data_IF_062873563938
#
_entry.id   IF_062873563938
#
_cell.length_a   1.000
_cell.length_b   1.000
_cell.length_c   1.000
_cell.angle_alpha   90.00
_cell.angle_beta   90.00
_cell.angle_gamma   90.00
#
_symmetry.space_group_name_H-M   'P 1'
#
loop_
_entity.id
_entity.type
_entity.pdbx_description
1 polymer ?
#
# COMPACT_ATOMS: atom_id res chain seq x y z
N UNK A 1 76.68 20.65 -20.05
CA UNK A 1 74.84 19.65 -20.30
C UNK A 1 75.15 18.03 -19.63
N UNK A 2 76.34 17.49 -19.10
CA UNK A 2 76.74 16.27 -18.90
C UNK A 2 76.59 16.00 -17.52
N UNK A 3 76.42 16.66 -16.43
CA UNK A 3 76.55 16.21 -14.90
C UNK A 3 74.91 16.26 -14.60
N UNK A 4 74.12 16.44 -15.17
CA UNK A 4 72.52 15.89 -14.65
C UNK A 4 72.62 14.84 -14.93
N UNK A 5 73.08 13.82 -15.63
CA UNK A 5 72.86 12.22 -16.02
C UNK A 5 73.91 11.06 -15.39
N UNK A 6 74.08 12.04 -13.93
CA UNK A 6 74.70 10.94 -12.98
C UNK A 6 73.30 10.88 -12.09
N UNK A 7 71.92 10.47 -12.31
CA UNK A 7 71.16 9.96 -11.08
C UNK A 7 70.58 8.84 -11.56
N UNK A 8 70.91 8.71 -12.72
CA UNK A 8 69.39 7.23 -13.37
C UNK A 8 70.19 6.02 -13.56
N UNK A 9 70.13 4.99 -12.47
CA UNK A 9 69.90 3.74 -12.50
C UNK A 9 69.05 3.01 -13.40
N UNK A 10 68.39 3.09 -14.19
CA UNK A 10 67.60 2.56 -15.36
C UNK A 10 68.48 1.70 -16.27
N UNK A 11 68.39 1.00 -16.86
CA UNK A 11 68.84 0.38 -18.13
C UNK A 11 67.87 0.72 -18.88
N UNK A 12 68.40 1.52 -20.08
CA UNK A 12 67.65 1.68 -21.45
C UNK A 12 66.36 0.54 -21.79
N UNK A 13 66.70 -1.03 -21.51
CA UNK A 13 65.95 -2.32 -21.59
C UNK A 13 64.33 -2.54 -20.71
N UNK A 14 64.82 -1.33 -19.68
CA UNK A 14 63.43 -1.35 -18.47
C UNK A 14 63.44 0.00 -19.05
N UNK A 15 63.76 1.00 -19.36
CA UNK A 15 62.53 2.20 -19.71
C UNK A 15 62.01 1.18 -20.80
N UNK A 16 62.00 0.60 -22.12
CA UNK A 16 61.43 -0.06 -23.18
C UNK A 16 60.76 -0.97 -22.90
N UNK A 17 60.62 -1.47 -21.76
CA UNK A 17 59.58 -2.53 -21.44
C UNK A 17 58.55 -1.56 -20.60
N UNK A 18 58.86 -1.00 -19.48
CA UNK A 18 57.76 -0.21 -18.91
C UNK A 18 56.97 0.93 -20.06
N UNK A 19 57.65 1.41 -21.47
CA UNK A 19 56.63 2.00 -22.25
C UNK A 19 55.80 1.07 -23.18
N UNK A 20 56.13 -0.25 -22.88
CA UNK A 20 55.26 -1.14 -23.58
C UNK A 20 54.34 -2.08 -22.83
N UNK A 21 54.66 -1.70 -21.43
CA UNK A 21 53.73 -1.68 -20.79
C UNK A 21 52.63 -0.86 -20.61
N UNK A 22 53.01 0.15 -20.39
CA UNK A 22 52.32 1.57 -20.70
C UNK A 22 50.99 1.61 -21.97
N UNK A 23 51.79 1.36 -23.29
CA UNK A 23 50.93 0.90 -24.44
C UNK A 23 50.07 0.45 -24.13
N UNK A 24 50.11 -1.24 -23.55
CA UNK A 24 49.42 -2.16 -23.52
C UNK A 24 48.11 -2.11 -22.97
N UNK A 25 48.43 -1.13 -21.66
CA UNK A 25 47.48 -1.37 -20.84
C UNK A 25 46.57 0.38 -21.27
N UNK A 26 47.03 1.23 -21.60
CA UNK A 26 45.96 1.61 -22.72
C UNK A 26 45.40 1.56 -23.64
N UNK A 27 45.62 0.08 -24.71
CA UNK A 27 45.10 -0.44 -25.82
C UNK A 27 44.05 -0.92 -24.98
N UNK A 28 44.14 -1.92 -23.33
CA UNK A 28 42.97 -2.58 -22.76
C UNK A 28 41.96 -2.12 -22.32
N UNK A 29 42.57 -0.34 -22.08
CA UNK A 29 41.38 0.26 -21.23
C UNK A 29 40.77 1.32 -22.45
N UNK A 30 41.39 1.08 -23.58
CA UNK A 30 40.55 1.97 -25.40
C UNK A 30 40.80 3.49 -24.41
N UNK A 31 42.20 4.04 -24.30
CA UNK A 31 42.11 5.22 -23.98
C UNK A 31 43.85 5.69 -23.91
N UNK A 32 43.79 7.08 -24.40
CA UNK A 32 44.96 6.79 -25.02
C UNK A 32 46.18 7.08 -23.96
N UNK A 33 47.58 6.71 -23.68
CA UNK A 33 48.28 6.38 -22.73
C UNK A 33 48.68 7.86 -22.55
N UNK A 34 48.01 9.03 -22.39
CA UNK A 34 48.46 10.14 -21.61
C UNK A 34 47.15 10.50 -20.65
N UNK A 35 46.03 9.71 -21.04
CA UNK A 35 44.68 9.75 -20.26
C UNK A 35 44.61 8.90 -18.65
N UNK A 36 45.78 7.62 -19.12
CA UNK A 36 45.76 6.43 -18.38
C UNK A 36 45.57 7.12 -16.98
N UNK A 37 46.38 7.80 -16.13
CA UNK A 37 46.44 8.55 -15.00
C UNK A 37 44.86 8.79 -14.57
N UNK A 38 43.95 9.25 -15.42
CA UNK A 38 42.47 9.62 -15.21
C UNK A 38 41.74 8.92 -15.02
N UNK A 39 42.01 7.67 -15.97
CA UNK A 39 41.61 6.32 -16.09
C UNK A 39 41.42 5.84 -14.74
N UNK A 40 42.54 5.41 -14.51
CA UNK A 40 42.61 4.72 -13.11
C UNK A 40 42.73 5.79 -12.03
N UNK A 41 42.24 7.02 -11.80
CA UNK A 41 41.81 8.01 -10.85
C UNK A 41 40.19 7.85 -10.75
N UNK A 42 39.63 7.57 -11.97
CA UNK A 42 38.15 7.42 -12.38
C UNK A 42 37.62 5.76 -11.66
N UNK A 43 38.01 4.84 -12.17
CA UNK A 43 38.32 3.70 -11.62
C UNK A 43 38.39 3.09 -10.43
N UNK A 44 39.22 3.88 -9.58
CA UNK A 44 39.55 3.88 -8.00
C UNK A 44 38.66 4.48 -7.52
N UNK A 45 37.86 6.07 -7.73
CA UNK A 45 36.91 6.31 -7.55
C UNK A 45 35.66 5.99 -7.41
N UNK A 46 35.79 5.24 -8.31
CA UNK A 46 34.43 4.32 -9.06
C UNK A 46 34.30 2.90 -7.67
N UNK A 47 35.00 2.29 -7.37
CA UNK A 47 35.29 1.23 -6.64
C UNK A 47 35.39 1.96 -4.83
N UNK A 48 35.95 3.17 -4.50
CA UNK A 48 35.80 3.49 -3.54
C UNK A 48 34.34 4.29 -3.06
N UNK A 49 33.85 4.59 -4.44
CA UNK A 49 32.47 4.97 -4.30
C UNK A 49 31.55 4.13 -3.94
N UNK A 50 31.99 2.73 -4.20
CA UNK A 50 31.48 1.11 -3.79
C UNK A 50 30.79 1.70 -2.66
N UNK A 51 31.60 1.77 -1.42
CA UNK A 51 32.10 1.48 0.24
C UNK A 51 31.11 2.49 0.67
N UNK A 52 30.43 3.44 -0.26
CA UNK A 52 29.20 4.41 0.19
C UNK A 52 28.39 4.15 0.00
N UNK A 53 28.44 2.90 -1.15
CA UNK A 53 27.41 2.57 -1.93
C UNK A 53 26.21 1.46 -1.22
N UNK A 54 27.46 0.63 -0.28
CA UNK A 54 26.68 -0.37 0.23
C UNK A 54 26.39 0.44 1.57
N UNK A 55 26.47 1.15 1.95
CA UNK A 55 26.32 1.80 3.58
C UNK A 55 24.80 2.60 3.05
N UNK A 56 24.69 3.33 2.05
CA UNK A 56 23.73 3.10 0.93
C UNK A 56 22.49 2.95 1.36
N UNK A 57 23.14 1.46 0.73
CA UNK A 57 21.72 0.46 0.45
C UNK A 57 21.54 -0.17 1.69
N UNK A 58 22.43 0.20 2.67
CA UNK A 58 21.77 -0.50 4.25
C UNK A 58 21.14 0.91 5.05
N UNK A 59 20.93 1.16 4.76
CA UNK A 59 20.03 3.14 5.12
C UNK A 59 18.84 3.15 3.80
N UNK A 60 18.83 2.53 2.77
CA UNK A 60 17.53 2.49 2.30
C UNK A 60 16.69 1.31 2.61
N UNK A 61 16.86 0.24 3.23
CA UNK A 61 16.57 -0.90 3.59
C UNK A 61 16.03 -0.45 5.04
N UNK A 62 16.31 -0.24 5.35
CA UNK A 62 15.74 0.36 6.94
C UNK A 62 15.03 1.45 6.50
N UNK A 63 15.47 2.05 5.45
CA UNK A 63 13.99 3.33 5.35
C UNK A 63 12.53 2.83 4.53
N UNK A 64 13.30 1.42 4.01
CA UNK A 64 12.37 0.86 3.39
C UNK A 64 11.34 0.07 4.22
N UNK A 65 11.87 -1.29 5.49
CA UNK A 65 11.05 -1.36 6.45
C UNK A 65 10.58 -0.52 7.33
N UNK A 66 10.83 0.54 7.70
CA UNK A 66 9.87 1.81 8.19
C UNK A 66 9.42 2.29 7.39
N UNK A 67 9.27 2.71 6.58
CA UNK A 67 8.13 3.36 5.80
C UNK A 67 6.77 1.93 5.56
N UNK A 68 6.95 0.51 5.20
CA UNK A 68 6.13 -0.24 5.25
C UNK A 68 5.75 -0.43 6.56
N UNK A 69 5.83 -0.52 8.26
CA UNK A 69 5.65 -0.66 9.41
C UNK A 69 4.35 0.63 9.82
N UNK A 70 4.86 2.09 8.82
CA UNK A 70 3.75 3.14 9.19
C UNK A 70 3.08 2.97 8.21
N UNK A 71 2.83 2.59 6.74
CA UNK A 71 1.85 2.05 6.25
C UNK A 71 0.93 0.72 6.73
N UNK A 72 1.66 0.21 7.46
CA UNK A 72 0.70 -1.09 7.97
C UNK A 72 0.06 -0.82 9.40
N UNK A 73 0.80 0.66 10.07
CA UNK A 73 -0.19 0.79 11.03
C UNK A 73 -1.09 2.13 10.77
N UNK A 74 -1.00 3.06 9.68
CA UNK A 74 -2.01 3.71 9.31
C UNK A 74 -3.46 2.75 8.48
N UNK A 75 -2.93 2.04 8.12
CA UNK A 75 -4.70 0.95 7.64
C UNK A 75 -4.89 0.41 9.29
N UNK A 76 -4.06 -0.27 9.73
CA UNK A 76 -4.88 -0.77 10.87
C UNK A 76 -5.77 0.73 11.85
N UNK A 77 -5.30 1.86 11.67
CA UNK A 77 -5.62 2.91 12.51
C UNK A 77 -7.05 3.20 11.42
N UNK A 78 -6.76 3.07 9.63
CA UNK A 78 -8.04 3.27 9.28
C UNK A 78 -9.04 1.95 9.25
N UNK A 79 -8.99 0.93 9.24
CA UNK A 79 -10.28 -0.21 9.55
C UNK A 79 -10.35 0.11 10.77
N UNK A 80 -9.89 0.26 11.76
CA UNK A 80 -10.65 0.48 13.53
C UNK A 80 -11.73 1.54 13.46
N UNK A 81 -11.10 2.76 12.61
CA UNK A 81 -11.65 3.96 12.48
C UNK A 81 -13.36 3.51 11.97
N UNK A 82 -13.15 3.18 10.45
CA UNK A 82 -14.43 2.58 9.70
C UNK A 82 -15.63 1.41 11.03
N UNK A 83 -14.22 0.36 11.47
CA UNK A 83 -15.26 0.04 12.02
C UNK A 83 -16.29 0.96 13.36
N UNK A 84 -15.49 1.06 14.15
CA UNK A 84 -16.16 2.38 15.16
C UNK A 84 -17.51 3.01 14.28
N UNK A 85 -17.11 3.83 13.40
CA UNK A 85 -17.74 4.50 12.47
C UNK A 85 -19.19 3.59 11.83
N UNK A 86 -19.53 2.02 11.52
CA UNK A 86 -19.95 1.45 11.05
C UNK A 86 -20.40 0.81 12.73
N UNK A 87 -20.44 0.85 13.74
CA UNK A 87 -21.27 0.56 15.25
C UNK A 87 -22.28 1.50 15.30
N UNK A 88 -21.21 2.57 15.52
CA UNK A 88 -22.39 3.68 15.95
C UNK A 88 -23.21 4.57 14.52
N UNK A 89 -23.21 4.08 13.29
CA UNK A 89 -24.44 3.94 12.53
C UNK A 89 -25.03 3.18 12.90
N UNK A 90 -24.89 1.88 13.03
CA UNK A 90 -25.85 0.63 13.41
C UNK A 90 -26.51 1.15 14.63
N UNK A 91 -26.05 1.59 15.78
CA UNK A 91 -26.69 1.86 16.53
C UNK A 91 -27.89 3.15 16.90
N UNK A 92 -26.70 3.89 15.84
CA UNK A 92 -28.06 5.42 15.65
C UNK A 92 -29.26 4.65 14.22
N UNK A 93 -29.27 3.94 13.53
CA UNK A 93 -30.18 3.45 12.72
C UNK A 93 -31.23 2.73 13.18
N UNK A 94 -30.87 1.74 13.89
CA UNK A 94 -31.17 0.99 14.82
C UNK A 94 -32.46 1.73 16.23
N UNK A 95 -32.03 3.31 16.50
CA UNK A 95 -32.79 3.96 17.19
C UNK A 95 -33.86 4.53 16.50
N UNK A 96 -33.56 4.81 15.37
CA UNK A 96 -34.75 5.46 14.67
C UNK A 96 -35.99 4.48 13.76
N UNK A 97 -35.55 3.03 13.58
CA UNK A 97 -36.32 2.02 12.83
C UNK A 97 -37.29 2.02 13.29
N UNK A 98 -37.59 2.72 14.60
CA UNK A 98 -39.24 2.20 15.23
C UNK A 98 -39.71 3.67 15.07
N UNK A 99 -39.58 4.63 14.53
CA UNK A 99 -40.35 5.72 14.25
C UNK A 99 -40.68 6.04 12.88
N UNK A 100 -39.70 4.65 11.90
CA UNK A 100 -40.34 4.38 11.09
C UNK A 100 -41.05 3.32 10.40
N UNK A 101 -41.40 2.62 11.31
CA UNK A 101 -42.38 1.63 11.26
C UNK A 101 -41.56 0.36 10.95
N UNK A 102 -40.52 -0.05 11.15
CA UNK A 102 -39.65 -0.82 11.00
C UNK A 102 -39.08 -1.61 12.52
N UNK A 103 -40.03 -1.69 13.50
CA UNK A 103 -39.71 -1.99 14.67
C UNK A 103 -39.68 -3.31 14.95
N UNK A 104 -39.84 -4.75 13.77
CA UNK A 104 -39.45 -5.90 13.33
C UNK A 104 -38.25 -5.82 12.95
N UNK A 105 -37.22 -4.62 12.50
CA UNK A 105 -36.11 -4.90 11.35
C UNK A 105 -34.75 -5.15 12.50
N UNK A 106 -33.93 -5.35 12.22
CA UNK A 106 -32.17 -5.15 12.83
C UNK A 106 -31.47 -5.12 11.45
N UNK A 107 -30.72 -3.77 11.58
CA UNK A 107 -30.22 -3.43 10.97
C UNK A 107 -28.54 -3.60 11.63
N UNK A 108 -27.59 -3.83 10.96
CA UNK A 108 -26.34 -3.79 10.96
C UNK A 108 -25.24 -3.51 9.63
N UNK A 109 -24.12 -2.89 10.43
CA UNK A 109 -23.12 -2.30 9.40
C UNK A 109 -21.34 -2.98 9.56
N UNK A 110 -21.60 -4.02 8.12
CA UNK A 110 -20.36 -5.04 8.58
C UNK A 110 -19.37 -4.16 7.95
N UNK A 111 -18.24 -4.21 8.54
CA UNK A 111 -16.39 -3.95 7.59
C UNK A 111 -15.46 -5.21 7.33
N UNK A 112 -15.97 -5.58 6.48
CA UNK A 112 -14.74 -6.60 6.20
C UNK A 112 -13.59 -6.33 4.64
N UNK A 113 -12.54 -6.82 5.83
CA UNK A 113 -11.22 -6.90 4.89
C UNK A 113 -11.31 -7.34 3.30
N UNK A 114 -10.71 -6.79 2.73
CA UNK A 114 -11.13 -7.19 1.04
C UNK A 114 -9.62 -7.74 0.56
N UNK A 115 -9.25 -8.99 -0.12
CA UNK A 115 -8.32 -9.08 -0.22
C UNK A 115 -7.97 -8.90 -1.60
N UNK A 116 -7.60 -7.93 -1.95
CA UNK A 116 -6.79 -7.92 -4.10
C UNK A 116 -5.83 -8.63 -4.18
N UNK A 117 -6.96 -9.66 -5.13
CA UNK A 117 -5.47 -10.87 -5.98
C UNK A 117 -4.77 -9.91 -6.63
N UNK A 118 -3.89 -9.10 -6.31
CA UNK A 118 -2.61 -8.45 -7.27
C UNK A 118 -1.52 -9.60 -7.19
N UNK A 119 -1.20 -9.48 -8.46
CA UNK A 119 0.06 -10.47 -9.19
C UNK A 119 1.38 -9.83 -8.55
N UNK A 120 1.21 -8.57 -8.47
CA UNK A 120 2.32 -7.91 -8.67
C UNK A 120 3.08 -8.27 -6.88
N UNK A 121 4.49 -8.20 -6.92
CA UNK A 121 5.22 -7.82 -5.79
C UNK A 121 5.05 -6.67 -4.97
N UNK A 122 3.92 -6.32 -4.75
CA UNK A 122 3.94 -4.82 -3.83
C UNK A 122 3.60 -4.70 -2.40
N UNK A 123 3.09 -3.74 -1.28
CA UNK A 123 2.99 -3.94 -0.04
C UNK A 123 1.53 -4.11 -0.47
N UNK A 124 0.39 -4.23 -1.58
CA UNK A 124 -0.82 -4.81 -1.71
C UNK A 124 -0.24 -6.03 -2.31
N UNK A 125 0.52 -6.77 -2.02
CA UNK A 125 1.18 -8.05 -2.45
C UNK A 125 -0.16 -9.34 -2.95
N UNK A 126 0.19 -10.49 -3.09
CA UNK A 126 -0.54 -11.67 -3.66
C UNK A 126 -1.70 -11.83 -1.70
N UNK A 127 -2.85 -11.33 -1.73
CA UNK A 127 -3.37 -11.82 -0.26
C UNK A 127 -2.56 -10.79 0.54
N UNK A 128 -2.79 -9.48 0.61
CA UNK A 128 -2.59 -7.96 1.24
C UNK A 128 -4.02 -7.44 1.28
N UNK A 129 -4.77 -7.64 2.43
CA UNK A 129 -5.99 -6.70 2.17
C UNK A 129 -5.78 -5.41 3.53
N UNK A 130 -4.39 -5.09 3.30
CA UNK A 130 -4.02 -3.72 4.25
C UNK A 130 -4.88 -2.57 3.54
N UNK A 131 -5.61 -2.17 4.57
CA UNK A 131 -6.32 -0.56 4.66
C UNK A 131 -7.59 -1.01 3.40
N UNK A 132 -8.00 -2.28 2.46
CA UNK A 132 -8.67 -2.11 1.94
C UNK A 132 -9.90 -3.41 2.38
N UNK A 133 -11.19 -1.76 2.78
CA UNK A 133 -12.09 -1.98 3.33
C UNK A 133 -13.49 -2.42 2.33
N UNK A 134 -14.19 -3.39 2.64
CA UNK A 134 -15.80 -3.78 2.22
C UNK A 134 -16.96 -3.56 2.85
N UNK A 135 -17.39 -2.10 2.76
CA UNK A 135 -18.74 -2.38 3.98
C UNK A 135 -20.18 -2.99 3.48
N UNK A 136 -20.41 -3.87 4.32
CA UNK A 136 -21.75 -4.54 3.65
C UNK A 136 -22.85 -3.99 5.09
N UNK A 137 -24.04 -3.83 4.01
CA UNK A 137 -25.47 -3.43 4.73
C UNK A 137 -26.01 -4.93 5.09
N UNK A 138 -26.34 -5.02 6.18
CA UNK A 138 -27.49 -6.26 6.72
C UNK A 138 -28.75 -5.77 7.12
N UNK A 139 -29.64 -6.61 6.88
CA UNK A 139 -30.86 -5.88 7.30
C UNK A 139 -31.95 -7.72 7.70
N UNK A 140 -32.21 -7.70 8.53
CA UNK A 140 -32.64 -8.97 9.50
C UNK A 140 -34.52 -8.61 10.00
N UNK A 141 -35.32 -9.62 9.75
CA UNK A 141 -36.49 -9.43 10.15
C UNK A 141 -36.86 -9.99 11.82
N UNK A 142 -37.04 -9.40 12.64
CA UNK A 142 -37.43 -10.35 14.16
C UNK A 142 -38.82 -11.34 13.84
N UNK A 143 -38.87 -12.51 13.74
CA UNK A 143 -39.97 -13.57 14.05
C UNK A 143 -40.62 -13.23 15.22
N UNK A 144 -42.43 -13.12 14.82
CA UNK A 144 -42.80 -12.97 16.07
C UNK A 144 -42.82 -14.62 16.59
N UNK A 145 -42.77 -14.85 18.38
CA UNK A 145 -42.53 -16.17 18.96
C UNK A 145 -43.88 -17.03 18.88
N UNK A 146 -44.90 -17.03 18.05
CA UNK A 146 -45.70 -17.86 17.82
C UNK A 146 -46.17 -18.43 16.59
N UNK A 147 -45.76 -19.83 16.37
CA UNK A 147 -46.06 -20.47 15.46
C UNK A 147 -46.42 -20.83 14.36
N UNK A 148 -44.88 -21.32 13.97
CA UNK A 148 -45.09 -22.21 12.89
C UNK A 148 -43.82 -23.29 12.50
N UNK A 149 -43.82 -24.56 13.09
CA UNK A 149 -42.59 -25.84 13.15
C UNK A 149 -43.45 -25.93 11.75
N UNK A 150 -42.99 -25.39 10.69
CA UNK A 150 -43.36 -26.34 9.51
C UNK A 150 -41.74 -26.62 8.82
N UNK A 151 -42.00 -27.65 9.12
CA UNK A 151 -40.53 -28.76 7.34
C UNK A 151 -39.42 -27.72 7.44
N UNK A 152 -38.25 -27.79 8.25
CA UNK A 152 -37.02 -28.43 7.32
C UNK A 152 -36.67 -28.89 6.52
N UNK A 153 -37.53 -28.37 5.24
CA UNK A 153 -36.32 -28.61 3.85
C UNK A 153 -35.47 -27.52 3.23
N UNK A 154 -34.22 -28.04 3.02
CA UNK A 154 -33.39 -27.24 2.07
C UNK A 154 -33.25 -25.27 2.19
N UNK A 155 -32.55 -25.08 3.58
CA UNK A 155 -31.58 -23.92 3.37
C UNK A 155 -32.24 -22.77 3.23
N UNK A 156 -33.12 -22.16 3.92
CA UNK A 156 -33.17 -20.29 4.61
C UNK A 156 -34.23 -20.48 5.14
N UNK A 157 -34.17 -20.03 6.83
CA UNK A 157 -34.54 -18.07 6.62
C UNK A 157 -34.64 -18.40 8.35
N UNK A 158 -33.58 -17.47 8.56
CA UNK A 158 -33.41 -15.96 8.99
C UNK A 158 -33.63 -15.47 7.69
N UNK A 159 -35.18 -14.86 7.91
CA UNK A 159 -35.35 -13.91 6.46
C UNK A 159 -34.40 -12.72 7.16
N UNK A 160 -33.21 -12.63 6.27
CA UNK A 160 -32.17 -11.83 6.65
C UNK A 160 -31.38 -12.05 5.93
N UNK A 161 -30.67 -10.93 5.45
CA UNK A 161 -29.37 -11.23 4.42
C UNK A 161 -28.72 -9.43 4.34
N UNK A 162 -27.88 -9.54 2.72
CA UNK A 162 -27.54 -8.18 2.54
C UNK A 162 -28.73 -6.98 2.40
N UNK A 163 -28.76 -6.09 2.44
CA UNK A 163 -29.71 -4.89 2.15
C UNK A 163 -30.00 -4.93 0.85
N UNK A 164 -28.67 -5.04 0.06
CA UNK A 164 -28.95 -5.13 -1.47
C UNK A 164 -30.21 -5.71 -2.60
N UNK A 165 -29.87 -7.62 -1.31
CA UNK A 165 -30.71 -8.21 -1.91
C UNK A 165 -32.03 -9.11 -1.32
N UNK A 166 -32.52 -8.30 -0.15
CA UNK A 166 -33.84 -8.54 0.93
C UNK A 166 -34.63 -7.44 0.63
N UNK A 167 -33.68 -6.28 0.48
CA UNK A 167 -35.08 -4.88 1.52
C UNK A 167 -35.89 -4.62 -0.11
N UNK A 168 -37.09 -4.24 0.31
CA UNK A 168 -37.97 -4.13 -0.45
C UNK A 168 -37.52 -2.37 -0.64
N UNK A 169 -37.72 -1.73 -2.04
CA UNK A 169 -37.71 -0.66 -2.19
C UNK A 169 -37.82 1.02 -1.14
N UNK A 170 -39.14 0.30 -0.42
CA UNK A 170 -39.81 0.93 0.76
C UNK A 170 -38.72 0.83 1.96
N UNK A 171 -38.44 -0.07 1.86
CA UNK A 171 -37.40 -0.29 3.31
C UNK A 171 -35.85 0.27 2.89
N UNK A 172 -35.29 0.23 2.10
CA UNK A 172 -33.93 0.73 1.38
C UNK A 172 -34.50 2.42 1.66
N UNK A 173 -35.25 2.89 0.98
CA UNK A 173 -35.52 4.41 0.95
C UNK A 173 -35.78 4.69 2.54
N UNK A 174 -36.56 4.01 3.54
CA UNK A 174 -36.41 4.55 5.00
C UNK A 174 -35.39 4.13 5.16
N UNK A 175 -34.25 3.72 5.70
CA UNK A 175 -33.00 3.02 5.83
C UNK A 175 -32.44 4.33 5.44
N UNK A 176 -32.44 4.52 4.04
CA UNK A 176 -31.68 5.85 3.41
C UNK A 176 -31.90 7.07 4.29
N UNK A 177 -32.99 7.40 4.49
CA UNK A 177 -33.63 8.75 5.14
C UNK A 177 -33.23 8.82 6.84
N UNK A 178 -33.23 7.40 7.05
CA UNK A 178 -32.80 7.54 8.85
C UNK A 178 -30.78 7.80 8.75
N UNK A 179 -30.48 6.93 7.54
CA UNK A 179 -29.16 7.29 7.06
C UNK A 179 -28.77 8.88 7.17
N UNK A 180 -29.25 9.41 6.70
CA UNK A 180 -29.32 10.65 5.98
C UNK A 180 -29.34 11.51 7.03
N UNK A 181 -30.76 11.26 8.01
CA UNK A 181 -30.38 12.21 9.53
C UNK A 181 -29.58 12.35 10.54
N UNK A 182 -28.89 11.19 10.52
CA UNK A 182 -27.59 10.84 11.17
C UNK A 182 -26.41 11.13 10.57
N UNK A 183 -26.24 11.28 9.30
CA UNK A 183 -24.89 12.04 8.70
C UNK A 183 -26.26 13.21 7.70
N UNK A 184 -25.73 14.39 8.21
CA UNK A 184 -26.28 15.00 7.19
C UNK A 184 -25.25 15.14 6.09
N UNK A 185 -25.73 15.34 4.95
CA UNK A 185 -24.62 15.29 4.02
C UNK A 185 -23.77 14.76 3.37
N UNK A 186 -24.26 13.07 3.38
CA UNK A 186 -23.64 11.74 3.04
C UNK A 186 -23.69 11.97 1.66
N UNK A 187 -25.41 12.40 0.90
CA UNK A 187 -25.54 12.08 -0.08
C UNK A 187 -25.08 13.55 -0.93
N UNK A 188 -24.94 14.38 -0.67
CA UNK A 188 -24.78 15.75 -1.06
C UNK A 188 -23.02 15.19 -1.51
N UNK A 189 -22.38 14.68 -1.14
CA UNK A 189 -20.86 14.80 -1.20
C UNK A 189 -20.63 14.06 -2.32
N UNK A 190 -21.41 12.73 -2.99
CA UNK A 190 -21.63 12.07 -3.90
C UNK A 190 -21.74 13.04 -5.17
N UNK A 191 -22.27 14.68 -5.45
CA UNK A 191 -22.70 15.04 -6.38
C UNK A 191 -21.55 16.19 -6.54
N UNK A 192 -20.49 16.12 -5.55
CA UNK A 192 -19.44 17.53 -5.19
C UNK A 192 -18.34 16.72 -5.80
N UNK A 193 -17.51 16.69 -6.99
CA UNK A 193 -16.27 16.46 -7.26
C UNK A 193 -15.66 18.01 -7.43
N UNK A 194 -15.08 17.94 -6.62
CA UNK A 194 -13.58 18.59 -6.11
C UNK A 194 -13.70 19.54 -5.04
N UNK A 195 -13.13 19.96 -3.98
CA UNK A 195 -12.86 20.61 -3.44
C UNK A 195 -13.22 20.36 -1.44
N UNK A 196 -12.27 19.68 -0.59
CA UNK A 196 -11.99 20.31 0.77
C UNK A 196 -10.80 20.16 1.13
N UNK A 197 -10.14 21.67 0.78
CA UNK A 197 -8.79 21.83 1.35
C UNK A 197 -9.12 22.95 2.33
N UNK A 198 -8.87 22.04 3.94
CA UNK A 198 -8.16 23.10 5.04
C UNK A 198 -7.61 22.13 5.85
#
# INVERSE_FOLDING_TARGET
LQQRRSGIKASVEEIDTVIADWHSLSRKHNVPPVDLPTCHLSIRKKLNGGDKSLEKLGQAKLDEEAALKRFENSCFELTAARQQVAETISESVMRYLPSLAMERSIFSVQVNPTVLKSTSNSAFGIGSGLGLDTVDFFLRHKLDASGDQSREKNGTKSRGGKLEDVGSAGEKARILLAIETILPGAVKACEGGVAATV
#
